data_IF_764436239172
#
_entry.id   IF_764436239172
#
_cell.length_a   1.000
_cell.length_b   1.000
_cell.length_c   1.000
_cell.angle_alpha   90.00
_cell.angle_beta   90.00
_cell.angle_gamma   90.00
#
_symmetry.space_group_name_H-M   'P 1'
#
loop_
_entity.id
_entity.type
_entity.pdbx_description
1 polymer ?
#
# COMPACT_ATOMS: atom_id res chain seq x y z
N UNK A 1 5.05 -32.52 -6.38
CA UNK A 1 4.38 -31.36 -6.66
C UNK A 1 3.93 -30.32 -4.95
N UNK A 2 5.41 -28.97 -5.15
CA UNK A 2 5.53 -28.58 -4.02
C UNK A 2 4.25 -27.52 -3.41
N UNK A 3 3.27 -27.90 -3.67
CA UNK A 3 2.30 -26.99 -2.98
C UNK A 3 2.48 -27.04 -1.09
N UNK A 4 3.70 -26.55 -1.09
CA UNK A 4 3.80 -26.16 0.50
C UNK A 4 2.31 -25.52 1.58
N UNK A 5 1.84 -26.34 2.71
CA UNK A 5 1.10 -25.67 2.98
C UNK A 5 1.28 -24.17 3.46
N UNK A 6 -0.15 -23.61 2.80
CA UNK A 6 -0.16 -22.44 3.26
C UNK A 6 -0.28 -22.24 5.12
N UNK A 7 0.36 -21.89 5.33
CA UNK A 7 0.08 -21.72 6.92
C UNK A 7 -0.05 -20.16 7.49
N UNK A 8 -1.79 -20.16 7.50
CA UNK A 8 -1.97 -19.19 8.00
C UNK A 8 -1.06 -18.39 9.23
N UNK A 9 -0.58 -17.75 9.00
CA UNK A 9 0.47 -17.45 10.12
C UNK A 9 0.38 -15.68 10.35
N UNK A 10 -0.94 -15.32 10.93
CA UNK A 10 -1.15 -14.15 11.53
C UNK A 10 0.30 -13.13 11.71
N UNK A 11 0.65 -13.76 13.04
CA UNK A 11 1.86 -12.84 13.89
C UNK A 11 3.26 -12.89 13.20
N UNK A 12 3.48 -14.19 12.00
CA UNK A 12 4.62 -13.68 11.37
C UNK A 12 4.77 -12.27 10.30
N UNK A 13 6.15 -12.41 10.31
CA UNK A 13 6.66 -11.13 9.74
C UNK A 13 5.75 -11.26 7.94
N UNK A 14 5.11 -10.34 7.75
CA UNK A 14 4.62 -9.95 6.44
C UNK A 14 5.76 -8.51 5.62
N UNK A 15 6.15 -7.41 6.36
CA UNK A 15 6.74 -6.78 5.43
C UNK A 15 8.04 -6.30 6.61
N UNK A 16 9.07 -6.16 6.04
CA UNK A 16 9.94 -5.28 6.40
C UNK A 16 10.20 -4.03 5.90
N UNK A 17 9.79 -2.66 6.84
CA UNK A 17 10.18 -1.23 6.43
C UNK A 17 11.48 -0.55 6.72
N UNK A 18 12.63 -0.14 6.01
CA UNK A 18 13.47 0.44 6.56
C UNK A 18 13.08 1.76 6.95
N UNK A 19 13.80 2.40 7.82
CA UNK A 19 13.76 3.58 8.33
C UNK A 19 15.45 4.08 8.74
N UNK A 20 15.18 5.66 8.13
CA UNK A 20 17.01 6.21 8.62
C UNK A 20 17.88 5.83 9.66
N UNK A 21 16.67 6.07 10.74
CA UNK A 21 17.92 5.41 12.28
C UNK A 21 18.34 6.52 12.94
N UNK A 22 18.19 7.29 14.12
CA UNK A 22 18.82 8.32 14.53
C UNK A 22 20.32 8.54 15.12
N UNK A 23 20.62 6.99 14.63
CA UNK A 23 22.41 6.42 14.75
C UNK A 23 23.53 6.70 13.41
N UNK A 24 22.26 7.10 12.23
CA UNK A 24 23.03 7.19 11.20
C UNK A 24 22.86 5.62 10.06
N UNK A 25 22.55 4.17 11.00
CA UNK A 25 22.49 3.41 10.47
C UNK A 25 20.84 3.00 10.34
N UNK A 26 19.99 2.51 9.12
CA UNK A 26 19.10 2.38 9.21
C UNK A 26 18.58 1.03 9.98
N UNK A 27 17.75 1.34 10.39
CA UNK A 27 16.39 0.16 11.57
C UNK A 27 15.39 -0.22 10.49
N UNK A 28 15.41 -1.74 10.44
CA UNK A 28 14.02 -2.26 9.65
C UNK A 28 12.98 -2.85 10.90
N UNK A 29 11.86 -2.46 10.74
CA UNK A 29 10.86 -2.89 11.18
C UNK A 29 9.99 -3.58 11.07
N UNK A 30 9.69 -4.45 11.53
CA UNK A 30 9.06 -5.71 10.92
C UNK A 30 7.32 -5.66 11.41
N UNK A 31 6.33 -5.99 10.21
CA UNK A 31 5.11 -5.61 10.46
C UNK A 31 4.48 -6.76 10.13
N UNK A 32 3.63 -7.60 11.25
CA UNK A 32 2.91 -8.82 10.58
C UNK A 32 1.71 -8.75 9.90
N UNK A 33 1.37 -9.40 9.00
CA UNK A 33 0.57 -10.30 8.92
C UNK A 33 -0.97 -9.40 9.16
N UNK A 34 -1.14 -9.92 10.55
CA UNK A 34 -2.19 -9.25 10.97
C UNK A 34 -2.45 -7.48 11.74
N UNK A 35 -1.18 -6.93 11.66
CA UNK A 35 -0.80 -5.40 11.35
C UNK A 35 -1.26 -4.84 10.70
N UNK A 36 -0.97 -5.47 9.09
CA UNK A 36 -1.36 -5.04 7.96
C UNK A 36 -3.22 -4.97 7.66
N UNK A 37 -3.18 -6.47 8.45
CA UNK A 37 -4.98 -6.58 8.01
C UNK A 37 -5.58 -5.18 8.55
N UNK A 38 -5.44 -5.31 10.03
CA UNK A 38 -6.13 -4.11 11.47
C UNK A 38 -5.45 -2.42 10.31
N UNK A 39 -4.58 -1.92 10.45
CA UNK A 39 -4.36 -1.24 9.37
C UNK A 39 -4.99 -0.42 8.40
N UNK A 40 -5.19 -1.84 7.40
CA UNK A 40 -6.03 -1.76 6.37
C UNK A 40 -7.79 -1.14 6.39
N UNK A 41 -7.72 -2.50 7.53
CA UNK A 41 -9.94 -2.06 7.57
C UNK A 41 -9.49 -0.78 8.65
N UNK A 42 -8.80 -0.18 9.17
CA UNK A 42 -8.83 1.43 9.81
C UNK A 42 -8.80 1.85 8.68
N UNK A 43 -7.87 1.78 8.20
CA UNK A 43 -7.55 2.95 6.87
C UNK A 43 -9.17 3.22 5.85
N UNK A 44 -9.83 1.44 5.18
CA UNK A 44 -11.03 2.06 4.75
C UNK A 44 -12.18 2.06 5.42
N UNK A 45 -12.17 2.23 6.78
CA UNK A 45 -13.69 2.73 7.61
C UNK A 45 -13.05 4.46 7.74
N UNK A 46 -12.05 4.74 7.64
CA UNK A 46 -11.67 6.42 7.89
C UNK A 46 -11.79 7.01 6.52
N UNK A 47 -11.25 6.57 5.53
CA UNK A 47 -10.94 7.12 3.98
C UNK A 47 -12.41 6.94 3.34
N UNK A 48 -12.92 5.84 3.09
CA UNK A 48 -13.98 5.55 2.91
C UNK A 48 -14.05 4.98 1.78
N UNK A 49 -12.78 4.07 1.38
CA UNK A 49 -12.51 3.23 0.27
C UNK A 49 -13.39 2.21 -0.18
N UNK A 50 -13.48 2.02 -1.40
CA UNK A 50 -14.68 0.89 -1.95
C UNK A 50 -14.30 0.57 -3.30
N UNK A 51 -14.96 -0.55 -3.59
CA UNK A 51 -14.26 -1.24 -4.67
C UNK A 51 -14.77 -0.47 -6.19
N UNK A 52 -15.68 0.94 -5.98
CA UNK A 52 -16.07 1.94 -7.32
C UNK A 52 -14.08 2.81 -7.27
N UNK A 53 -13.74 3.13 -6.09
CA UNK A 53 -12.47 3.83 -6.09
C UNK A 53 -11.15 3.35 -7.49
N UNK A 54 -10.76 4.30 -8.12
CA UNK A 54 -9.38 3.91 -8.51
C UNK A 54 -8.18 4.66 -7.73
N UNK A 55 -7.31 3.99 -7.54
CA UNK A 55 -6.20 4.45 -6.69
C UNK A 55 -4.92 4.82 -7.73
N UNK A 56 -4.48 5.64 -8.02
CA UNK A 56 -3.08 6.51 -8.04
C UNK A 56 -1.69 6.59 -7.27
N UNK A 57 -1.06 5.40 -7.35
CA UNK A 57 -0.21 4.89 -7.12
C UNK A 57 0.87 6.19 -6.83
N UNK A 58 1.09 7.28 -6.12
CA UNK A 58 1.77 8.14 -6.52
C UNK A 58 2.99 8.58 -5.09
N UNK A 59 2.56 7.79 -4.27
CA UNK A 59 3.92 7.40 -3.13
C UNK A 59 4.35 5.96 -3.65
N UNK A 60 5.84 5.89 -3.39
CA UNK A 60 6.72 4.95 -3.09
C UNK A 60 6.23 3.31 -2.14
N UNK A 61 5.97 2.30 -3.00
CA UNK A 61 5.63 1.22 -2.15
C UNK A 61 6.77 0.80 -1.88
N UNK A 62 7.97 1.19 -1.38
CA UNK A 62 9.18 0.87 -0.65
C UNK A 62 9.28 1.18 0.50
N UNK A 63 7.81 2.06 0.81
CA UNK A 63 7.59 3.16 1.96
C UNK A 63 6.58 2.72 2.80
N UNK A 64 5.73 2.45 3.94
CA UNK A 64 4.90 2.35 4.86
C UNK A 64 3.42 3.58 4.02
N UNK A 65 3.93 4.44 3.93
CA UNK A 65 3.06 5.33 2.93
C UNK A 65 2.11 4.75 2.27
N UNK A 66 3.06 4.47 0.93
CA UNK A 66 2.61 3.87 -0.11
C UNK A 66 1.78 2.55 0.08
N UNK A 67 2.34 1.43 1.06
CA UNK A 67 2.16 0.04 1.25
C UNK A 67 1.05 0.21 2.01
N UNK A 68 0.11 1.35 3.01
CA UNK A 68 -0.92 1.47 3.53
C UNK A 68 -1.72 1.70 3.06
N UNK A 69 -1.69 2.64 2.12
CA UNK A 69 -2.99 2.96 1.24
C UNK A 69 -3.13 1.84 -0.10
N UNK A 70 -2.22 1.28 -0.22
CA UNK A 70 -2.04 0.42 -1.30
C UNK A 70 -2.94 -0.91 -0.80
N UNK A 71 -2.58 -1.53 0.17
CA UNK A 71 -3.21 -2.54 0.42
C UNK A 71 -4.65 -2.31 1.16
N UNK A 72 -5.33 -0.93 1.35
CA UNK A 72 -6.10 -0.99 2.08
C UNK A 72 -7.20 -0.96 0.60
N UNK A 73 -6.42 -0.20 -0.14
CA UNK A 73 -7.34 -0.48 -1.83
C UNK A 73 -7.54 -1.67 -2.01
N UNK A 74 -6.22 -2.41 -1.96
CA UNK A 74 -6.24 -3.89 -2.41
C UNK A 74 -7.63 -4.59 -2.25
N UNK A 75 -7.56 -4.62 -0.55
CA UNK A 75 -8.44 -5.27 0.49
C UNK A 75 -10.01 -4.44 0.10
N UNK A 76 -10.37 -3.24 -0.43
CA UNK A 76 -11.88 -2.68 -0.34
C UNK A 76 -11.87 -3.18 -2.02
N UNK A 77 -10.96 -3.78 -2.92
CA UNK A 77 -11.42 -4.45 -3.99
C UNK A 77 -11.33 -3.34 -5.01
N UNK A 78 -10.82 -2.25 -4.88
CA UNK A 78 -10.65 -1.00 -5.84
C UNK A 78 -9.74 -1.17 -7.15
N UNK A 79 -9.50 -0.22 -8.01
CA UNK A 79 -8.55 -0.53 -8.93
C UNK A 79 -7.41 0.40 -8.84
N UNK A 80 -6.16 -0.09 -9.46
CA UNK A 80 -5.00 0.21 -9.03
C UNK A 80 -4.56 0.78 -10.15
N UNK A 81 -3.93 2.13 -10.32
CA UNK A 81 -3.49 2.51 -11.50
C UNK A 81 -1.98 3.09 -10.92
N UNK A 82 -0.85 2.39 -11.84
CA UNK A 82 0.90 3.07 -11.75
C UNK A 82 1.08 3.67 -12.59
N UNK A 83 1.90 4.48 -12.28
CA UNK A 83 3.15 5.28 -13.16
C UNK A 83 4.66 4.93 -12.57
N UNK A 84 5.32 4.75 -13.46
CA UNK A 84 6.67 4.00 -13.68
C UNK A 84 7.75 5.25 -12.19
N UNK A 85 7.03 6.08 -11.93
CA UNK A 85 7.48 6.98 -10.77
C UNK A 85 6.99 8.53 -10.86
N UNK A 86 6.77 8.77 -9.92
CA UNK A 86 6.10 9.86 -9.57
C UNK A 86 6.56 11.36 -10.63
N UNK A 87 5.88 11.78 -11.21
CA UNK A 87 6.10 12.87 -12.23
C UNK A 87 4.77 13.70 -12.17
N UNK A 88 5.14 15.39 -12.25
CA UNK A 88 4.07 15.51 -12.16
C UNK A 88 2.92 15.36 -13.24
N UNK A 89 3.07 15.69 -14.33
CA UNK A 89 2.85 15.38 -15.75
C UNK A 89 1.94 14.12 -16.11
N UNK A 90 2.68 13.11 -15.94
CA UNK A 90 2.22 12.02 -15.79
C UNK A 90 0.99 11.57 -14.92
N UNK A 91 1.27 12.21 -13.35
CA UNK A 91 -0.01 11.82 -12.58
C UNK A 91 -1.00 12.29 -13.24
N UNK A 92 -0.73 13.70 -14.14
CA UNK A 92 -1.89 14.26 -14.18
C UNK A 92 -2.76 13.91 -15.21
N UNK A 93 -1.91 13.25 -16.02
CA UNK A 93 -2.65 12.98 -17.22
C UNK A 93 -3.20 11.28 -17.28
N UNK A 94 -2.22 10.57 -15.69
CA UNK A 94 -3.14 9.17 -15.74
C UNK A 94 -4.33 9.48 -14.73
N UNK A 95 -4.46 10.85 -14.09
CA UNK A 95 -5.81 11.16 -13.58
C UNK A 95 -6.92 11.33 -14.36
N UNK A 96 -6.73 11.91 -15.43
CA UNK A 96 -7.59 12.14 -16.39
C UNK A 96 -8.04 10.87 -17.12
N UNK A 97 -7.06 10.29 -17.96
CA UNK A 97 -7.32 8.84 -18.24
C UNK A 97 -7.88 7.69 -17.85
N UNK A 98 -8.00 7.59 -16.35
CA UNK A 98 -8.22 6.34 -15.89
C UNK A 98 -9.60 7.11 -14.37
N UNK A 99 -9.74 8.06 -14.84
CA UNK A 99 -10.42 8.96 -13.90
C UNK A 99 -10.25 8.57 -12.28
N UNK A 100 -8.90 8.99 -11.69
CA UNK A 100 -8.42 8.30 -10.66
C UNK A 100 -9.52 9.32 -9.55
N UNK A 101 -10.05 8.51 -8.37
CA UNK A 101 -10.72 8.78 -7.35
C UNK A 101 -10.00 9.03 -5.85
N UNK A 102 -8.58 8.40 -6.22
CA UNK A 102 -7.88 8.49 -4.57
C UNK A 102 -6.70 8.54 -5.20
N UNK A 103 -5.81 9.42 -4.09
CA UNK A 103 -4.06 9.03 -4.27
C UNK A 103 -3.81 9.55 -2.57
N UNK A 104 -2.70 9.73 -2.49
CA UNK A 104 -1.84 10.00 -1.29
C UNK A 104 -0.93 10.96 -2.25
N UNK A 105 -0.73 12.25 -1.04
CA UNK A 105 0.37 13.17 -1.59
C UNK A 105 1.45 13.35 0.02
#
# INVERSE_FOLDING_TARGET
PVFSKYCWAPEDVAVVCFTSGTTGRPKGVTISHSALIVQSLAKIAIVGYTEDDVYLHTAPMCHIGGISSGLAMLMAGGCHVLIPKFEAKLAAQAIEENHVTSLIT
#
